data_IF_529654088131
#
_entry.id   IF_529654088131
#
_cell.length_a   1.000
_cell.length_b   1.000
_cell.length_c   1.000
_cell.angle_alpha   90.00
_cell.angle_beta   90.00
_cell.angle_gamma   90.00
#
_symmetry.space_group_name_H-M   'P 1'
#
loop_
_entity.id
_entity.type
_entity.pdbx_description
1 polymer ?
#
# COMPACT_ATOMS: atom_id res chain seq x y z
N UNK A 1 -95.38 -2.82 32.75
CA UNK A 1 -93.74 -2.41 33.07
C UNK A 1 -93.05 -2.00 32.38
N UNK A 2 -92.39 -0.95 32.43
CA UNK A 2 -91.88 -0.20 31.42
C UNK A 2 -90.09 -0.80 31.81
N UNK A 3 -89.05 -1.43 31.17
CA UNK A 3 -87.91 -1.17 31.43
C UNK A 3 -86.97 -1.05 30.08
N UNK A 4 -86.24 -0.18 30.12
CA UNK A 4 -85.57 0.70 29.47
C UNK A 4 -84.43 -0.19 28.52
N UNK A 5 -84.45 0.42 27.87
CA UNK A 5 -83.01 -0.32 26.27
C UNK A 5 -82.16 0.75 26.62
N UNK A 6 -81.33 -0.15 26.81
CA UNK A 6 -79.50 0.08 26.50
C UNK A 6 -79.06 -0.24 25.92
N UNK A 7 -78.65 0.50 24.73
CA UNK A 7 -77.42 0.36 23.78
C UNK A 7 -75.68 0.33 23.91
N UNK A 8 -75.08 -0.93 23.74
CA UNK A 8 -74.00 -0.97 23.85
C UNK A 8 -73.66 -1.73 22.07
N UNK A 9 -72.49 -0.36 21.68
CA UNK A 9 -71.71 -0.82 20.49
C UNK A 9 -71.08 -1.82 20.45
N UNK A 10 -70.70 -2.86 19.62
CA UNK A 10 -70.05 -3.31 18.97
C UNK A 10 -68.68 -2.49 18.62
N UNK A 11 -67.19 -3.77 19.41
CA UNK A 11 -66.11 -3.51 18.98
C UNK A 11 -65.68 -4.83 18.09
N UNK A 12 -65.15 -4.88 17.28
CA UNK A 12 -64.68 -5.95 16.74
C UNK A 12 -63.29 -6.06 16.95
N UNK A 13 -62.49 -6.77 17.44
CA UNK A 13 -61.52 -6.79 17.52
C UNK A 13 -60.82 -8.21 16.51
N UNK A 14 -59.69 -8.15 15.85
CA UNK A 14 -59.38 -8.80 14.86
C UNK A 14 -57.94 -9.51 15.60
N UNK A 15 -57.85 -11.03 15.79
CA UNK A 15 -56.42 -11.75 16.35
C UNK A 15 -55.90 -12.66 14.82
N UNK A 16 -54.98 -12.17 14.68
CA UNK A 16 -54.30 -12.94 14.02
C UNK A 16 -53.32 -13.79 14.59
N UNK A 17 -53.64 -15.46 14.24
CA UNK A 17 -52.43 -16.15 14.85
C UNK A 17 -50.96 -15.73 14.57
N UNK A 18 -50.10 -16.32 15.60
CA UNK A 18 -48.66 -16.04 15.25
C UNK A 18 -48.35 -17.85 15.98
N UNK A 19 -47.68 -18.54 15.02
CA UNK A 19 -47.04 -19.62 15.27
C UNK A 19 -45.72 -19.94 15.42
N UNK A 20 -45.48 -20.50 16.66
CA UNK A 20 -43.93 -20.68 17.42
C UNK A 20 -42.93 -21.68 16.75
N UNK A 21 -42.39 -21.72 16.17
CA UNK A 21 -41.87 -22.74 15.24
C UNK A 21 -40.08 -22.89 15.82
N UNK A 22 -39.87 -24.08 16.78
CA UNK A 22 -38.91 -24.19 17.66
C UNK A 22 -37.96 -24.64 16.83
N UNK A 23 -36.87 -23.54 16.38
CA UNK A 23 -35.48 -24.22 15.32
C UNK A 23 -34.71 -24.60 16.46
N UNK A 24 -34.11 -26.41 16.39
CA UNK A 24 -33.04 -26.49 16.67
C UNK A 24 -32.17 -25.82 17.12
N UNK A 25 -31.50 -24.79 18.09
CA UNK A 25 -30.30 -24.62 18.14
C UNK A 25 -29.13 -25.60 17.99
N UNK A 26 -28.66 -25.95 16.53
CA UNK A 26 -27.11 -26.66 16.86
C UNK A 26 -26.32 -25.50 17.39
N UNK A 27 -25.66 -26.09 18.61
CA UNK A 27 -24.31 -25.41 19.17
C UNK A 27 -23.21 -25.54 18.65
N UNK A 28 -23.00 -24.71 17.40
CA UNK A 28 -21.43 -24.24 16.69
C UNK A 28 -20.53 -24.31 17.97
N UNK A 29 -19.83 -25.53 18.01
CA UNK A 29 -18.35 -25.54 19.03
C UNK A 29 -17.68 -24.48 18.91
N UNK A 30 -17.46 -23.55 19.02
CA UNK A 30 -16.52 -22.56 18.73
C UNK A 30 -15.21 -23.08 18.78
N UNK A 31 -14.31 -23.33 17.72
CA UNK A 31 -13.04 -23.33 17.54
C UNK A 31 -12.08 -21.94 18.63
N UNK A 32 -11.84 -22.08 19.27
CA UNK A 32 -10.85 -21.47 19.91
C UNK A 32 -10.25 -20.50 19.01
N UNK A 33 -10.05 -19.22 18.73
CA UNK A 33 -9.69 -18.18 18.04
C UNK A 33 -8.11 -18.10 18.21
N UNK A 34 -7.06 -18.23 17.37
CA UNK A 34 -5.86 -18.79 17.84
C UNK A 34 -5.30 -17.37 18.53
N UNK A 35 -4.63 -17.03 19.13
CA UNK A 35 -4.53 -16.15 19.70
C UNK A 35 -2.88 -15.80 19.36
N UNK A 36 -2.63 -14.19 18.80
CA UNK A 36 -1.01 -13.82 18.45
C UNK A 36 -0.32 -14.50 19.76
N UNK A 37 -0.09 -14.38 20.98
CA UNK A 37 0.49 -15.09 21.90
C UNK A 37 0.61 -16.66 21.38
N UNK A 38 0.20 -17.44 20.81
CA UNK A 38 0.63 -18.48 20.78
C UNK A 38 1.37 -18.53 19.20
N UNK A 39 1.15 -17.99 18.70
CA UNK A 39 2.20 -17.87 17.17
C UNK A 39 3.24 -17.21 17.61
N UNK A 40 3.21 -16.24 18.61
CA UNK A 40 5.00 -16.55 19.11
C UNK A 40 5.26 -17.17 19.93
N UNK A 41 4.70 -18.33 21.06
CA UNK A 41 5.13 -19.11 21.38
C UNK A 41 5.49 -20.03 20.77
N UNK A 42 4.69 -20.49 19.41
CA UNK A 42 5.32 -21.27 18.50
C UNK A 42 6.51 -21.32 17.96
N UNK A 43 6.53 -19.54 17.63
CA UNK A 43 8.13 -19.02 16.61
C UNK A 43 9.05 -19.45 17.42
N UNK A 44 9.10 -19.09 18.84
CA UNK A 44 10.12 -19.45 19.84
C UNK A 44 10.79 -21.15 20.13
N UNK A 45 10.02 -21.56 19.74
CA UNK A 45 10.38 -23.19 19.58
C UNK A 45 11.72 -23.64 18.75
N UNK A 46 12.00 -22.61 17.86
CA UNK A 46 12.67 -22.59 16.94
C UNK A 46 13.99 -21.78 16.86
N UNK A 47 13.76 -21.49 18.27
CA UNK A 47 15.42 -20.26 18.62
C UNK A 47 16.86 -20.76 18.16
N UNK A 48 17.80 -20.58 17.54
CA UNK A 48 19.24 -20.93 17.56
C UNK A 48 19.03 -22.23 16.22
N UNK A 49 17.39 -22.93 15.68
CA UNK A 49 18.07 -23.29 14.38
C UNK A 49 18.36 -22.70 13.54
N UNK A 50 19.55 -23.56 12.53
CA UNK A 50 20.23 -23.23 11.37
C UNK A 50 19.18 -22.44 10.45
N UNK A 51 19.72 -21.28 9.66
CA UNK A 51 19.19 -20.95 8.65
C UNK A 51 19.59 -21.45 7.31
N UNK A 52 18.89 -21.88 5.95
CA UNK A 52 19.61 -22.32 5.12
C UNK A 52 17.96 -22.00 4.00
N UNK A 53 18.95 -21.57 2.79
CA UNK A 53 18.27 -20.84 1.65
C UNK A 53 17.44 -21.98 1.25
N UNK A 54 16.16 -21.48 0.78
CA UNK A 54 14.64 -22.42 0.71
C UNK A 54 14.53 -23.59 1.68
N UNK A 55 14.78 -22.96 2.98
CA UNK A 55 14.63 -24.35 4.12
C UNK A 55 12.72 -23.73 4.85
N UNK A 56 12.59 -24.52 4.72
CA UNK A 56 10.81 -24.76 5.25
C UNK A 56 10.74 -25.79 6.81
N UNK A 57 11.53 -25.92 7.37
CA UNK A 57 11.29 -26.42 8.73
C UNK A 57 11.35 -28.12 8.67
N UNK A 58 11.14 -28.87 9.89
CA UNK A 58 11.65 -27.98 11.26
C UNK A 58 12.69 -28.31 11.32
N UNK A 59 13.43 -28.27 10.41
CA UNK A 59 15.16 -28.45 11.16
C UNK A 59 15.95 -27.50 11.02
N UNK A 60 15.86 -26.47 9.39
CA UNK A 60 16.24 -25.60 9.28
C UNK A 60 15.35 -24.48 8.41
N UNK A 61 15.46 -23.22 8.78
CA UNK A 61 14.70 -22.44 7.54
C UNK A 61 15.74 -21.17 7.11
N UNK A 62 14.93 -20.60 5.95
CA UNK A 62 14.84 -19.91 5.25
C UNK A 62 13.48 -18.35 6.04
N UNK A 63 13.80 -16.92 5.74
CA UNK A 63 13.00 -15.91 6.40
C UNK A 63 11.48 -16.61 6.17
N UNK A 64 11.33 -16.48 4.64
CA UNK A 64 9.72 -16.62 4.64
C UNK A 64 9.16 -18.23 5.00
N UNK A 65 10.01 -19.40 4.98
CA UNK A 65 9.91 -20.52 5.09
C UNK A 65 9.90 -20.89 6.70
N UNK A 66 10.16 -19.89 7.70
CA UNK A 66 10.30 -19.79 9.08
C UNK A 66 8.92 -19.21 8.92
N UNK A 67 8.54 -18.05 8.68
CA UNK A 67 7.20 -17.36 8.93
C UNK A 67 6.05 -18.68 8.65
N UNK A 68 6.36 -19.22 7.31
CA UNK A 68 4.84 -20.11 6.64
C UNK A 68 4.91 -21.56 7.65
N UNK A 69 5.74 -22.05 7.90
CA UNK A 69 6.24 -22.97 9.11
C UNK A 69 5.37 -22.49 10.29
N UNK A 70 5.43 -21.53 10.75
CA UNK A 70 5.13 -21.30 12.39
C UNK A 70 3.54 -21.24 12.19
N UNK A 71 3.11 -20.28 10.87
CA UNK A 71 1.65 -19.94 10.83
C UNK A 71 1.08 -21.19 10.28
N UNK A 72 1.49 -22.46 9.50
CA UNK A 72 0.78 -23.42 9.09
C UNK A 72 0.70 -24.23 10.65
N UNK A 73 1.27 -24.49 11.27
CA UNK A 73 0.70 -24.91 12.82
C UNK A 73 -1.11 -24.73 13.82
N UNK A 74 -1.32 -23.68 12.96
CA UNK A 74 -2.71 -22.85 13.08
C UNK A 74 -3.44 -23.14 12.14
N UNK A 75 -3.21 -24.01 10.71
CA UNK A 75 -3.75 -24.15 9.92
C UNK A 75 -3.98 -22.44 9.07
N UNK A 76 -3.17 -22.01 9.22
CA UNK A 76 -2.92 -20.72 8.26
C UNK A 76 -1.64 -21.03 7.43
N UNK A 77 -2.24 -21.22 6.09
CA UNK A 77 -1.18 -21.57 4.85
C UNK A 77 -0.79 -20.10 4.06
N UNK A 78 0.68 -19.42 4.71
CA UNK A 78 1.31 -18.55 3.83
C UNK A 78 1.93 -19.14 2.76
N UNK A 79 2.46 -18.41 1.93
CA UNK A 79 3.47 -19.07 1.00
C UNK A 79 4.63 -18.90 1.13
N UNK A 80 5.81 -19.58 1.05
CA UNK A 80 6.86 -19.39 1.50
C UNK A 80 8.17 -18.69 0.72
N UNK A 81 7.56 -17.87 0.68
CA UNK A 81 8.17 -16.78 -0.85
C UNK A 81 8.01 -15.65 -0.09
N UNK A 82 9.11 -14.63 -0.50
CA UNK A 82 9.38 -12.79 -0.29
C UNK A 82 10.35 -12.65 -1.37
N UNK A 83 9.47 -11.69 -2.41
CA UNK A 83 9.74 -11.16 -3.36
C UNK A 83 9.00 -9.82 -3.61
N UNK A 84 9.17 -8.93 -4.79
CA UNK A 84 8.27 -7.94 -5.07
C UNK A 84 7.29 -8.57 -6.04
N UNK A 85 7.25 -9.27 -6.70
CA UNK A 85 6.12 -10.26 -7.45
C UNK A 85 5.65 -11.96 -7.00
N UNK A 86 4.74 -11.94 -7.56
CA UNK A 86 3.89 -13.58 -7.36
C UNK A 86 3.29 -13.68 -6.26
N UNK A 87 3.46 -14.79 -6.18
CA UNK A 87 2.57 -15.45 -4.42
C UNK A 87 3.20 -15.37 -3.09
N UNK A 88 3.80 -13.80 -2.99
CA UNK A 88 4.52 -13.52 -2.25
C UNK A 88 3.97 -12.96 -0.66
N UNK A 89 4.32 -13.60 0.04
CA UNK A 89 4.35 -13.97 1.14
C UNK A 89 3.58 -12.42 2.17
N UNK A 90 4.10 -11.27 1.64
CA UNK A 90 3.53 -9.97 1.80
C UNK A 90 2.55 -9.84 1.31
N UNK A 91 1.42 -10.56 0.79
CA UNK A 91 0.45 -10.00 -0.37
C UNK A 91 -1.03 -10.57 0.60
N UNK A 92 -0.54 -11.71 1.69
CA UNK A 92 -1.42 -12.18 2.52
C UNK A 92 -1.60 -11.39 3.95
N UNK A 93 -3.27 -11.01 4.45
CA UNK A 93 -3.62 -10.41 5.63
C UNK A 93 -3.74 -8.92 5.36
N UNK A 94 -4.36 -8.38 6.29
CA UNK A 94 -4.42 -6.73 6.19
C UNK A 94 -3.20 -6.14 6.51
N UNK A 95 -2.93 -4.89 5.45
CA UNK A 95 -1.90 -4.27 5.85
C UNK A 95 -2.02 -3.30 7.14
N UNK A 96 -0.34 -3.62 7.88
CA UNK A 96 -0.10 -2.88 9.06
C UNK A 96 0.83 -1.70 8.17
N UNK A 97 0.28 -0.20 7.78
CA UNK A 97 1.37 0.76 7.48
C UNK A 97 2.00 1.58 8.10
N UNK A 98 2.28 1.32 9.84
CA UNK A 98 2.76 2.21 10.61
C UNK A 98 3.55 1.14 11.40
N UNK A 99 4.82 1.67 11.55
CA UNK A 99 5.58 0.69 13.02
C UNK A 99 4.80 1.21 13.77
N UNK A 100 4.20 2.12 14.10
CA UNK A 100 3.25 2.32 15.25
C UNK A 100 2.21 1.24 15.62
N UNK A 101 0.97 0.96 14.50
CA UNK A 101 0.39 0.10 14.66
C UNK A 101 0.82 -1.17 14.91
N UNK A 102 2.23 -2.05 14.72
CA UNK A 102 2.05 -2.89 15.10
C UNK A 102 2.00 -3.54 16.05
N UNK A 103 1.36 -5.20 16.02
CA UNK A 103 1.09 -5.89 16.88
C UNK A 103 1.59 -7.25 17.03
N UNK A 104 2.14 -7.22 18.00
CA UNK A 104 2.91 -8.90 18.38
C UNK A 104 1.96 -9.87 17.28
N UNK A 105 2.72 -10.46 16.56
CA UNK A 105 1.96 -11.56 15.83
C UNK A 105 2.25 -10.77 14.34
N UNK A 106 1.71 -9.90 14.00
CA UNK A 106 2.13 -9.10 12.39
C UNK A 106 3.92 -9.66 11.99
N UNK A 107 2.92 -10.07 10.82
CA UNK A 107 4.42 -9.86 9.62
C UNK A 107 5.30 -9.05 9.50
N UNK A 108 6.63 -8.64 9.63
CA UNK A 108 7.07 -7.54 9.38
C UNK A 108 8.25 -7.86 7.90
N UNK A 109 7.43 -7.26 6.93
CA UNK A 109 8.76 -7.18 6.05
C UNK A 109 9.50 -6.16 6.03
N UNK A 110 10.73 -6.43 5.43
CA UNK A 110 12.25 -5.69 5.76
C UNK A 110 13.03 -5.59 4.01
N UNK A 111 13.95 -4.91 4.21
CA UNK A 111 14.63 -4.95 2.76
C UNK A 111 14.26 -5.17 1.71
N UNK A 112 13.13 -4.15 1.39
CA UNK A 112 12.74 -4.00 0.37
C UNK A 112 12.10 -5.99 -0.48
N UNK A 113 11.44 -6.10 0.05
CA UNK A 113 10.85 -7.79 0.16
C UNK A 113 11.67 -8.31 -0.21
N UNK A 114 13.34 -8.22 0.73
CA UNK A 114 14.47 -9.71 1.05
C UNK A 114 14.26 -10.38 2.03
N UNK A 115 13.08 -9.70 3.08
CA UNK A 115 13.64 -10.19 4.17
C UNK A 115 11.62 -10.15 4.92
N UNK A 116 11.69 -11.50 6.16
CA UNK A 116 10.66 -11.47 6.35
C UNK A 116 10.62 -11.87 7.93
N UNK A 117 9.85 -11.21 9.46
CA UNK A 117 10.11 -12.23 10.42
C UNK A 117 8.47 -12.19 11.37
N UNK A 118 8.28 -12.19 12.51
CA UNK A 118 7.14 -12.18 12.90
C UNK A 118 7.67 -11.47 14.14
N UNK A 119 6.76 -10.08 14.35
CA UNK A 119 6.84 -8.89 15.33
C UNK A 119 6.66 -9.84 17.16
N UNK A 120 7.23 -9.34 18.08
CA UNK A 120 7.47 -9.98 18.79
C UNK A 120 7.46 -8.67 20.24
N UNK A 121 6.75 -7.46 19.41
CA UNK A 121 6.97 -6.16 20.53
C UNK A 121 7.98 -5.83 20.51
N UNK A 122 8.18 -4.51 20.99
CA UNK A 122 9.50 -3.52 21.68
C UNK A 122 10.21 -3.04 20.26
N UNK A 123 10.00 -3.36 19.34
CA UNK A 123 10.76 -2.96 17.80
C UNK A 123 11.34 -4.34 17.54
N UNK A 124 11.03 -5.46 17.91
CA UNK A 124 11.77 -6.81 17.70
C UNK A 124 10.98 -7.79 17.05
N UNK A 125 11.54 -8.54 16.28
CA UNK A 125 10.51 -9.41 15.08
C UNK A 125 11.71 -11.01 15.56
N UNK A 126 10.88 -11.94 15.48
CA UNK A 126 11.61 -13.19 15.64
C UNK A 126 11.83 -13.63 13.93
N UNK A 127 12.62 -14.03 13.83
CA UNK A 127 13.22 -14.33 12.04
C UNK A 127 14.40 -15.59 12.27
N UNK A 128 14.43 -16.18 10.95
CA UNK A 128 15.20 -16.60 10.45
C UNK A 128 16.39 -15.70 9.98
N UNK A 129 17.43 -15.13 10.48
CA UNK A 129 18.09 -14.07 10.31
C UNK A 129 19.06 -14.19 8.93
N UNK A 130 19.92 -15.22 8.91
CA UNK A 130 21.11 -15.81 7.82
C UNK A 130 21.95 -16.73 8.54
N UNK A 131 22.62 -17.37 7.41
CA UNK A 131 23.41 -18.10 7.96
C UNK A 131 24.63 -18.13 9.03
N UNK A 132 24.73 -17.39 9.88
CA UNK A 132 25.59 -17.42 10.56
C UNK A 132 24.65 -17.08 12.44
N UNK A 133 23.86 -16.53 12.09
CA UNK A 133 23.22 -16.35 13.48
C UNK A 133 21.58 -17.15 13.81
N UNK A 134 21.34 -18.04 12.35
CA UNK A 134 19.74 -18.73 12.39
C UNK A 134 18.64 -18.21 12.89
N UNK A 135 17.80 -19.37 13.25
CA UNK A 135 16.69 -18.10 13.83
C UNK A 135 16.82 -17.31 15.32
N UNK A 136 16.57 -15.91 15.34
CA UNK A 136 17.00 -15.44 16.40
C UNK A 136 15.78 -14.13 16.60
N UNK A 137 15.71 -13.49 18.00
CA UNK A 137 15.10 -12.46 18.34
C UNK A 137 16.06 -11.50 17.61
N UNK A 138 15.96 -10.06 16.85
CA UNK A 138 16.61 -8.82 16.73
C UNK A 138 15.94 -7.71 16.90
N UNK A 139 16.03 -6.58 16.48
CA UNK A 139 15.45 -5.35 16.02
C UNK A 139 14.65 -5.45 14.40
N UNK A 140 14.28 -4.56 14.39
CA UNK A 140 13.53 -4.35 13.20
C UNK A 140 14.64 -3.13 12.53
N UNK A 141 15.15 -3.41 11.33
CA UNK A 141 16.05 -2.51 11.02
C UNK A 141 15.78 -1.67 9.46
N UNK A 142 15.28 -2.13 8.50
CA UNK A 142 14.78 -2.06 7.16
C UNK A 142 13.60 -2.45 6.76
N UNK A 143 12.22 -1.07 7.89
CA UNK A 143 11.03 -1.61 8.01
C UNK A 143 10.13 -1.04 6.33
N UNK A 144 9.78 -1.92 5.71
CA UNK A 144 8.79 -1.90 4.50
C UNK A 144 7.40 -1.58 4.79
N UNK A 145 6.82 -2.47 5.37
CA UNK A 145 5.37 -2.59 5.71
C UNK A 145 5.17 -3.91 6.42
N UNK A 146 4.08 -4.20 6.88
CA UNK A 146 3.39 -5.19 7.51
C UNK A 146 2.17 -6.41 7.41
N UNK A 147 1.36 -7.25 7.78
CA UNK A 147 0.79 -7.84 7.47
C UNK A 147 0.07 -8.66 9.17
N UNK A 148 -1.09 -8.00 9.31
CA UNK A 148 -1.63 -8.52 9.86
C UNK A 148 -3.01 -9.65 9.78
N UNK A 149 -2.25 -11.55 10.80
CA UNK A 149 -2.84 -12.48 10.06
C UNK A 149 -3.85 -12.50 10.91
N UNK A 150 -5.32 -13.17 10.37
CA UNK A 150 -6.22 -13.50 11.48
C UNK A 150 -6.80 -14.72 10.50
N UNK A 151 -7.02 -15.57 11.48
CA UNK A 151 -7.59 -17.47 11.22
C UNK A 151 -9.04 -16.54 10.59
N UNK A 152 -9.77 -15.84 11.41
CA UNK A 152 -11.55 -15.88 10.68
C UNK A 152 -11.26 -14.82 9.80
N UNK A 153 -10.59 -13.76 9.05
CA UNK A 153 -10.63 -13.61 7.89
C UNK A 153 -10.37 -14.62 6.74
N UNK A 154 -11.00 -14.41 5.61
CA UNK A 154 -10.62 -15.85 4.51
C UNK A 154 -8.98 -15.40 4.32
N UNK A 155 -8.26 -16.53 4.90
CA UNK A 155 -7.15 -16.90 4.05
C UNK A 155 -7.02 -17.32 2.97
N UNK A 156 -7.85 -16.83 2.18
CA UNK A 156 -8.01 -17.24 0.60
C UNK A 156 -6.88 -16.01 -0.09
N UNK A 157 -5.70 -16.33 -0.98
CA UNK A 157 -4.94 -15.13 -1.58
C UNK A 157 -6.15 -13.90 -1.63
N UNK A 158 -5.52 -12.74 -0.65
CA UNK A 158 -6.13 -11.43 -0.63
C UNK A 158 -6.67 -11.55 -2.09
N UNK A 159 -8.37 -11.34 -2.59
CA UNK A 159 -8.53 -10.63 -4.01
C UNK A 159 -7.44 -10.07 -4.74
N UNK A 160 -6.53 -10.51 -5.93
CA UNK A 160 -5.34 -10.02 -6.00
C UNK A 160 -4.85 -8.54 -5.93
N UNK A 161 -4.46 -8.12 -4.72
CA UNK A 161 -4.41 -6.87 -4.53
C UNK A 161 -4.40 -6.63 -5.97
N UNK A 162 -5.38 -5.43 -6.37
CA UNK A 162 -5.80 -5.04 -7.42
C UNK A 162 -4.04 -4.32 -7.77
N UNK A 163 -3.52 -5.12 -9.10
CA UNK A 163 -2.39 -4.49 -9.53
C UNK A 163 -2.43 -2.52 -9.58
N UNK A 164 -3.32 -2.29 -9.48
CA UNK A 164 -4.01 -0.72 -9.73
C UNK A 164 -3.47 -0.26 -7.57
N UNK A 165 -4.20 -1.26 -6.74
CA UNK A 165 -3.34 -0.62 -5.19
C UNK A 165 -1.84 -0.68 -4.95
N UNK A 166 -1.07 -1.00 -5.59
CA UNK A 166 0.00 -1.32 -5.50
C UNK A 166 1.12 0.05 -6.16
N UNK A 167 0.23 0.01 -6.91
CA UNK A 167 0.84 1.63 -8.37
C UNK A 167 0.54 2.43 -7.38
N UNK A 168 -0.92 2.37 -6.95
CA UNK A 168 -1.45 3.79 -6.39
C UNK A 168 -0.70 4.52 -5.07
N UNK A 169 -0.43 3.19 -4.17
CA UNK A 169 0.60 3.18 -3.13
C UNK A 169 2.37 4.16 -3.74
N UNK A 170 2.47 3.39 -4.84
CA UNK A 170 4.11 3.39 -5.01
C UNK A 170 3.80 4.99 -5.25
N UNK A 171 2.95 5.49 -6.21
CA UNK A 171 3.33 6.96 -6.65
C UNK A 171 1.86 7.90 -5.92
N UNK A 172 2.10 7.50 -4.62
CA UNK A 172 1.48 8.49 -3.38
C UNK A 172 2.87 9.05 -2.95
N UNK A 173 2.51 10.10 -3.06
CA UNK A 173 3.66 10.78 -2.05
C UNK A 173 2.49 11.97 -1.24
N UNK A 174 2.47 11.56 0.55
CA UNK A 174 1.34 12.19 1.42
C UNK A 174 2.36 13.88 1.27
N UNK A 175 3.46 13.68 1.61
CA UNK A 175 4.29 15.15 1.49
C UNK A 175 3.82 16.22 0.57
N UNK A 176 3.62 15.69 -0.87
CA UNK A 176 3.84 15.98 -1.92
C UNK A 176 2.57 16.52 -1.95
N UNK A 177 1.59 15.70 -1.52
CA UNK A 177 0.54 15.52 -1.76
C UNK A 177 -0.73 16.95 -1.03
N UNK A 178 -0.15 16.62 0.44
CA UNK A 178 -0.56 17.73 1.10
C UNK A 178 0.10 19.19 0.83
N UNK A 179 1.77 19.30 0.33
CA UNK A 179 1.79 20.55 -0.12
C UNK A 179 1.49 20.87 -1.25
N UNK A 180 0.72 20.25 -2.14
CA UNK A 180 0.22 20.66 -3.39
C UNK A 180 -1.43 21.04 -3.11
N UNK A 181 -2.03 20.62 -1.81
CA UNK A 181 -3.46 20.41 -1.56
C UNK A 181 -3.29 21.21 -0.32
N UNK A 182 -3.18 22.26 0.10
CA UNK A 182 -2.97 23.33 1.15
C UNK A 182 -4.69 23.03 2.09
N UNK A 183 -5.75 22.33 1.27
CA UNK A 183 -6.98 22.77 1.82
C UNK A 183 -7.28 21.47 2.31
N UNK A 184 -6.92 20.64 2.17
CA UNK A 184 -6.61 19.08 2.52
C UNK A 184 -5.47 18.75 3.51
N UNK A 185 -4.65 19.60 3.58
CA UNK A 185 -3.65 19.63 5.04
C UNK A 185 -3.92 19.82 5.80
N UNK A 186 -5.00 21.29 5.69
CA UNK A 186 -4.84 21.85 6.92
C UNK A 186 -5.97 21.30 7.99
N UNK A 187 -6.67 20.22 7.00
CA UNK A 187 -7.64 19.20 7.86
C UNK A 187 -7.15 17.99 8.39
N UNK A 188 -5.83 17.31 7.38
CA UNK A 188 -5.45 15.97 7.88
C UNK A 188 -3.63 16.37 7.95
N UNK A 189 -3.24 17.46 7.82
CA UNK A 189 -2.01 17.54 7.86
C UNK A 189 -1.10 17.10 7.16
N UNK A 190 -0.16 16.33 7.09
CA UNK A 190 0.68 15.63 6.85
C UNK A 190 0.34 13.63 7.08
N UNK A 191 -1.29 13.24 7.47
CA UNK A 191 -1.16 11.99 7.91
C UNK A 191 -1.49 11.19 6.62
N UNK A 192 -0.54 10.35 6.16
CA UNK A 192 -0.34 9.62 4.84
C UNK A 192 -1.63 8.72 5.01
N UNK A 193 -2.47 8.55 5.76
CA UNK A 193 -3.55 7.06 5.22
C UNK A 193 -5.02 8.19 5.36
N UNK A 194 -5.00 9.15 5.95
CA UNK A 194 -5.99 10.09 5.85
C UNK A 194 -5.82 10.86 4.30
N UNK A 195 -5.06 11.09 4.01
CA UNK A 195 -4.25 11.93 2.68
C UNK A 195 -4.46 10.97 1.50
N UNK A 196 -3.89 9.67 1.60
CA UNK A 196 -3.97 8.48 0.46
C UNK A 196 -5.80 8.12 0.79
N UNK A 197 -6.51 8.50 1.99
CA UNK A 197 -8.32 8.05 1.74
C UNK A 197 -8.48 9.21 0.82
N UNK A 198 -8.48 10.49 0.99
CA UNK A 198 -9.06 11.76 0.82
C UNK A 198 -8.64 11.85 -0.89
N UNK A 199 -7.41 11.18 -1.63
CA UNK A 199 -6.91 11.06 -3.16
C UNK A 199 -7.65 9.95 -3.74
N UNK A 200 -7.99 9.12 -3.21
CA UNK A 200 -8.71 7.97 -3.36
C UNK A 200 -10.46 8.52 -3.86
N UNK A 201 -10.81 9.03 -2.76
CA UNK A 201 -12.28 9.21 -2.58
C UNK A 201 -12.59 10.25 -3.81
N UNK A 202 -11.71 11.53 -3.43
CA UNK A 202 -11.74 12.88 -4.17
C UNK A 202 -10.79 13.01 -5.31
N UNK A 203 -9.51 12.68 -4.65
CA UNK A 203 -8.54 13.82 -5.05
C UNK A 203 -8.52 13.08 -7.11
N UNK A 204 -8.45 11.62 -7.23
CA UNK A 204 -8.34 11.63 -8.43
C UNK A 204 -9.51 11.72 -9.32
N UNK A 205 -10.60 11.97 -8.74
CA UNK A 205 -11.89 12.72 -9.74
C UNK A 205 -11.73 14.44 -9.79
N UNK A 206 -10.88 15.42 -8.97
CA UNK A 206 -10.64 16.41 -8.95
C UNK A 206 -9.38 16.78 -9.79
N UNK A 207 -8.90 15.69 -10.25
CA UNK A 207 -7.56 15.77 -10.78
C UNK A 207 -6.20 16.34 -10.42
N UNK A 208 -6.30 15.96 -9.01
CA UNK A 208 -5.32 16.38 -7.85
C UNK A 208 -4.13 15.21 -8.40
N UNK A 209 -2.78 15.67 -8.31
CA UNK A 209 -1.20 14.73 -8.24
C UNK A 209 -1.20 14.00 -7.42
N UNK A 210 -0.89 13.22 -7.32
CA UNK A 210 -0.27 11.94 -6.35
C UNK A 210 1.26 12.20 -5.52
N UNK A 211 1.84 12.97 -6.49
CA UNK A 211 2.91 13.30 -6.43
C UNK A 211 3.63 14.10 -7.76
N UNK A 212 4.81 14.05 -7.72
CA UNK A 212 5.34 15.12 -8.85
C UNK A 212 5.45 13.97 -10.24
N UNK A 213 5.25 12.91 -10.18
CA UNK A 213 5.34 12.15 -11.24
C UNK A 213 4.11 10.99 -11.72
N UNK A 214 3.46 12.17 -11.63
CA UNK A 214 1.92 11.70 -12.18
C UNK A 214 0.47 12.98 -12.31
N UNK A 215 0.94 13.34 -13.06
CA UNK A 215 0.00 14.74 -13.51
C UNK A 215 -1.23 14.07 -14.64
N UNK A 216 -2.62 13.84 -14.18
CA UNK A 216 -3.60 13.17 -15.11
C UNK A 216 -3.94 14.45 -15.95
N UNK A 217 -3.93 15.93 -15.60
CA UNK A 217 -3.84 16.60 -17.00
C UNK A 217 -3.05 16.62 -17.95
N UNK A 218 -1.57 16.39 -17.79
CA UNK A 218 -0.17 16.38 -18.34
C UNK A 218 -0.63 15.08 -19.32
N UNK A 219 -0.97 13.98 -18.15
CA UNK A 219 -1.13 12.53 -18.95
C UNK A 219 -2.03 12.79 -19.86
N UNK A 220 -3.10 13.26 -19.77
CA UNK A 220 -4.19 13.03 -21.16
C UNK A 220 -4.44 13.97 -22.02
N UNK A 221 -2.93 14.98 -22.01
CA UNK A 221 -2.62 16.01 -23.24
C UNK A 221 -1.42 15.41 -23.64
N UNK A 222 -0.76 14.21 -23.59
CA UNK A 222 0.24 13.95 -24.20
C UNK A 222 0.66 12.37 -24.82
N UNK A 223 -0.68 11.92 -24.14
CA UNK A 223 -1.51 10.41 -24.51
C UNK A 223 -2.62 10.70 -25.03
N UNK A 224 -2.61 11.06 -26.63
CA UNK A 224 -4.10 11.50 -26.92
C UNK A 224 -4.69 10.17 -27.20
N UNK A 225 -4.26 8.95 -27.74
CA UNK A 225 -4.91 7.53 -27.40
C UNK A 225 -5.53 7.47 -26.45
N UNK A 226 -5.22 7.83 -25.17
CA UNK A 226 -5.49 7.60 -23.69
C UNK A 226 -7.08 8.54 -23.53
N UNK A 227 -6.87 9.81 -24.25
CA UNK A 227 -7.79 10.88 -23.68
C UNK A 227 -9.34 10.50 -24.56
N UNK A 228 -9.19 9.85 -25.92
CA UNK A 228 -10.18 9.63 -26.41
C UNK A 228 -10.69 8.40 -26.11
N UNK A 229 -9.90 7.28 -25.45
CA UNK A 229 -9.99 5.80 -24.85
C UNK A 229 -10.74 5.82 -23.57
N UNK A 230 -10.29 7.18 -22.91
CA UNK A 230 -11.10 7.40 -21.54
C UNK A 230 -12.38 9.02 -21.35
N UNK A 231 -12.82 9.25 -22.03
CA UNK A 231 -13.57 10.60 -22.41
C UNK A 231 -13.09 11.62 -21.66
N UNK A 232 -11.68 11.90 -21.47
CA UNK A 232 -10.71 12.86 -21.04
C UNK A 232 -11.67 13.78 -20.03
N UNK A 233 -11.76 12.58 -19.17
CA UNK A 233 -11.78 12.73 -17.34
C UNK A 233 -10.17 12.21 -16.80
N UNK A 234 -10.74 13.03 -15.33
CA UNK A 234 -9.32 12.97 -14.91
C UNK A 234 -9.41 11.20 -13.94
N UNK A 235 -10.75 10.73 -13.62
CA UNK A 235 -10.99 9.64 -13.15
C UNK A 235 -10.30 8.54 -14.35
N UNK A 236 -10.85 8.71 -15.73
CA UNK A 236 -10.60 7.90 -16.83
C UNK A 236 -8.91 8.04 -16.82
N UNK A 237 -8.11 8.91 -16.53
CA UNK A 237 -6.94 8.96 -16.76
C UNK A 237 -5.96 8.33 -15.39
N UNK A 238 -6.86 7.91 -14.26
CA UNK A 238 -5.96 7.52 -13.47
C UNK A 238 -6.30 5.65 -13.67
N UNK A 239 -7.72 5.39 -13.74
CA UNK A 239 -8.28 4.11 -14.74
C UNK A 239 -7.13 3.63 -15.43
N UNK A 240 -6.53 4.35 -16.64
CA UNK A 240 -5.76 4.36 -17.68
C UNK A 240 -5.22 3.90 -17.04
N UNK A 241 -4.14 4.82 -16.31
CA UNK A 241 -2.91 5.11 -16.16
C UNK A 241 -2.21 3.42 -15.07
N UNK A 242 -3.26 3.30 -14.48
CA UNK A 242 -3.49 2.41 -13.09
C UNK A 242 -3.25 1.01 -14.06
N UNK A 243 -4.37 0.56 -15.46
CA UNK A 243 -4.45 -0.36 -15.84
C UNK A 243 -3.15 -0.93 -16.46
N UNK A 244 -3.21 0.11 -17.59
CA UNK A 244 -2.01 -0.11 -18.65
C UNK A 244 -1.16 0.83 -18.50
N UNK A 245 -1.29 2.02 -18.16
CA UNK A 245 -0.53 3.14 -18.67
C UNK A 245 0.83 3.04 -18.19
N UNK A 246 1.15 2.69 -16.95
CA UNK A 246 2.45 2.62 -16.28
C UNK A 246 3.31 1.19 -16.50
N UNK A 247 2.21 0.29 -17.43
CA UNK A 247 3.56 -0.60 -18.15
C UNK A 247 3.41 -0.49 -19.87
N UNK A 248 2.81 0.61 -20.22
CA UNK A 248 2.96 1.00 -21.93
C UNK A 248 4.10 2.14 -21.95
N UNK A 249 5.12 2.67 -21.16
CA UNK A 249 5.81 3.49 -21.50
C UNK A 249 5.31 4.74 -21.97
N UNK A 250 4.69 5.03 -21.08
CA UNK A 250 3.62 6.64 -21.41
C UNK A 250 4.58 8.04 -20.94
N UNK A 251 4.51 8.31 -21.13
CA UNK A 251 4.69 10.33 -20.55
C UNK A 251 4.17 10.17 -19.32
N UNK A 252 3.88 10.97 -18.41
CA UNK A 252 3.41 10.87 -17.04
C UNK A 252 3.24 12.03 -16.24
N UNK A 253 4.57 12.80 -16.66
CA UNK A 253 4.39 14.27 -15.74
C UNK A 253 5.39 14.96 -16.39
N UNK A 254 5.37 16.28 -16.23
CA UNK A 254 6.83 17.35 -17.08
C UNK A 254 7.87 16.59 -16.38
N UNK A 255 7.98 16.13 -15.19
CA UNK A 255 9.26 15.63 -14.96
C UNK A 255 9.70 14.02 -14.97
N UNK A 256 8.76 13.25 -15.46
CA UNK A 256 8.82 11.94 -15.95
C UNK A 256 8.43 11.39 -16.91
N UNK A 257 8.72 10.75 -17.81
CA UNK A 257 8.78 10.30 -19.35
C UNK A 257 8.96 9.18 -19.22
N UNK A 258 8.66 8.33 -19.35
CA UNK A 258 9.30 6.44 -18.88
C UNK A 258 10.41 6.31 -19.84
N UNK A 259 9.85 6.36 -21.25
CA UNK A 259 10.76 5.89 -22.55
C UNK A 259 12.52 6.95 -21.85
N UNK A 260 11.98 8.30 -21.73
CA UNK A 260 13.38 8.62 -21.64
C UNK A 260 13.79 8.52 -21.02
N UNK A 261 13.46 8.44 -19.72
CA UNK A 261 13.98 7.80 -18.33
C UNK A 261 14.99 5.97 -18.36
N UNK A 262 14.86 5.33 -19.21
CA UNK A 262 14.79 3.76 -19.52
C UNK A 262 16.45 4.32 -20.17
N UNK A 263 15.96 5.10 -21.42
CA UNK A 263 17.09 5.76 -22.54
C UNK A 263 18.64 6.65 -21.33
N UNK A 264 17.83 7.53 -20.73
CA UNK A 264 19.15 7.82 -19.96
C UNK A 264 19.67 7.17 -19.23
N UNK A 265 19.36 6.62 -18.39
CA UNK A 265 19.28 5.84 -16.90
C UNK A 265 19.86 4.33 -17.57
N UNK A 266 21.08 3.88 -18.16
CA UNK A 266 21.23 2.44 -18.15
C UNK A 266 20.71 1.51 -17.50
N UNK A 267 21.24 1.66 -16.07
CA UNK A 267 21.28 1.01 -15.41
C UNK A 267 19.60 0.59 -14.44
N UNK A 268 18.53 1.46 -14.48
CA UNK A 268 17.62 1.47 -14.74
C UNK A 268 16.82 0.40 -15.19
N UNK A 269 17.66 -0.18 -16.57
CA UNK A 269 16.91 -1.39 -17.69
C UNK A 269 17.21 -2.23 -17.04
N UNK A 270 18.19 -2.60 -15.93
CA UNK A 270 18.29 -3.76 -15.09
C UNK A 270 17.33 -4.20 -14.04
N UNK A 271 16.30 -3.17 -13.70
CA UNK A 271 14.90 -3.27 -13.02
C UNK A 271 14.02 -3.98 -13.05
N UNK A 272 14.17 -4.54 -14.82
CA UNK A 272 13.26 -5.68 -15.65
C UNK A 272 11.85 -5.03 -15.52
N UNK A 273 10.95 -4.60 -14.64
CA UNK A 273 9.51 -3.95 -14.72
C UNK A 273 9.37 -2.28 -15.00
N UNK A 274 8.25 -1.96 -15.69
CA UNK A 274 8.52 -0.29 -15.42
C UNK A 274 7.73 -0.12 -13.80
N UNK A 275 7.02 -0.73 -13.39
CA UNK A 275 6.97 -0.94 -11.63
C UNK A 275 8.13 -0.50 -10.88
N UNK A 276 9.13 -1.36 -11.45
CA UNK A 276 10.36 -1.53 -10.41
C UNK A 276 11.21 -0.09 -11.01
N UNK A 277 11.19 0.44 -12.02
CA UNK A 277 11.54 1.83 -12.68
C UNK A 277 10.54 3.15 -11.98
N UNK A 278 9.24 2.78 -11.96
CA UNK A 278 8.58 4.03 -11.08
C UNK A 278 8.93 3.90 -9.23
N UNK A 279 9.21 2.59 -9.50
CA UNK A 279 9.66 2.39 -7.75
C UNK A 279 11.13 3.22 -7.24
N UNK A 280 12.12 2.66 -8.53
CA UNK A 280 13.07 3.48 -8.42
C UNK A 280 13.40 5.01 -8.18
N UNK A 281 12.87 5.47 -9.38
CA UNK A 281 12.22 6.76 -9.65
C UNK A 281 11.97 7.72 -8.41
N UNK A 282 11.02 6.72 -7.48
CA UNK A 282 10.50 7.84 -6.41
C UNK A 282 10.70 8.00 -4.92
N UNK A 283 11.94 6.62 -5.01
CA UNK A 283 12.21 6.40 -3.49
C UNK A 283 13.96 6.83 -3.90
N UNK A 284 14.77 6.71 -5.24
CA UNK A 284 16.12 6.79 -5.23
C UNK A 284 16.29 8.24 -6.32
N UNK A 285 15.88 7.92 -7.24
CA UNK A 285 15.75 8.75 -8.82
C UNK A 285 15.82 10.34 -8.55
N UNK A 286 14.74 10.82 -7.70
CA UNK A 286 14.61 12.02 -7.44
C UNK A 286 15.75 13.02 -6.25
N UNK A 287 15.99 12.08 -5.81
CA UNK A 287 16.72 11.85 -4.23
C UNK A 287 18.13 12.40 -5.03
N UNK A 288 18.47 11.51 -5.99
CA UNK A 288 20.13 11.47 -6.72
C UNK A 288 20.11 12.12 -7.94
N UNK A 289 19.16 12.98 -8.07
CA UNK A 289 19.10 14.10 -9.09
C UNK A 289 18.51 13.66 -10.64
N UNK A 290 18.18 12.10 -10.79
CA UNK A 290 18.39 12.19 -11.85
C UNK A 290 17.46 12.44 -13.18
N UNK A 291 17.96 12.49 -14.47
CA UNK A 291 16.90 13.51 -15.11
C UNK A 291 16.16 12.29 -16.07
N UNK A 292 14.65 12.51 -15.92
CA UNK A 292 13.76 11.87 -16.35
C UNK A 292 12.64 12.51 -17.35
N UNK A 293 13.02 13.25 -17.47
CA UNK A 293 11.81 13.89 -18.50
C UNK A 293 13.07 14.90 -19.68
N UNK A 294 12.85 15.47 -20.63
CA UNK A 294 13.46 16.44 -21.76
C UNK A 294 12.89 17.89 -20.81
N UNK A 295 12.09 17.64 -20.35
CA UNK A 295 11.34 18.90 -20.22
C UNK A 295 12.26 19.50 -19.00
N UNK A 296 12.50 18.71 -18.58
CA UNK A 296 13.02 18.91 -16.69
C UNK A 296 14.29 18.27 -15.95
N UNK A 297 15.27 18.91 -15.90
CA UNK A 297 16.34 18.78 -15.01
C UNK A 297 16.53 19.03 -13.66
N UNK A 298 16.78 18.79 -13.02
CA UNK A 298 16.39 19.54 -11.57
C UNK A 298 17.91 20.17 -11.13
N UNK A 299 18.66 19.90 -11.59
CA UNK A 299 20.18 20.85 -11.55
C UNK A 299 20.47 21.74 -12.29
N UNK A 300 19.85 22.01 -13.51
CA UNK A 300 19.78 23.31 -14.16
C UNK A 300 18.71 24.01 -13.51
N UNK A 301 17.68 23.16 -13.10
CA UNK A 301 16.47 23.89 -12.65
C UNK A 301 16.59 24.75 -10.98
N UNK A 302 17.57 24.34 -10.06
CA UNK A 302 18.29 24.71 -8.87
C UNK A 302 19.32 25.77 -9.18
N UNK A 303 19.91 25.85 -10.54
CA UNK A 303 21.24 26.67 -10.93
C UNK A 303 20.40 28.38 -11.30
N UNK A 304 19.45 27.98 -12.32
CA UNK A 304 18.82 28.64 -12.48
C UNK A 304 17.95 29.70 -11.18
N UNK A 305 17.25 28.75 -10.45
CA UNK A 305 16.40 29.51 -9.54
C UNK A 305 17.19 29.30 -8.05
N UNK A 306 17.81 30.43 -7.78
CA UNK A 306 18.87 30.95 -6.53
C UNK A 306 17.87 31.19 -5.42
N UNK A 307 16.77 31.36 -5.20
CA UNK A 307 15.79 31.72 -4.21
C UNK A 307 15.70 30.60 -3.69
N UNK A 308 15.18 29.20 -4.54
CA UNK A 308 15.10 27.82 -3.98
C UNK A 308 16.14 26.98 -3.82
N UNK A 309 17.38 27.28 -4.41
CA UNK A 309 18.38 26.39 -4.08
C UNK A 309 18.93 26.85 -2.84
N UNK A 310 19.37 27.77 -2.00
CA UNK A 310 19.17 28.59 -0.97
C UNK A 310 18.65 27.46 0.26
N UNK A 311 17.29 27.01 -0.33
CA UNK A 311 16.27 26.94 0.87
C UNK A 311 16.39 24.99 0.61
N UNK A 312 16.72 24.69 -0.23
CA UNK A 312 16.88 23.00 -1.15
C UNK A 312 18.17 22.49 -0.67
N UNK A 313 19.46 23.17 -1.17
CA UNK A 313 20.77 22.14 -1.23
C UNK A 313 20.80 21.29 -2.38
N UNK A 314 20.95 20.56 -1.55
CA UNK A 314 21.29 19.34 -2.68
C UNK A 314 20.09 18.56 -2.49
N UNK A 315 19.04 19.05 -1.58
CA UNK A 315 17.65 17.71 -1.94
C UNK A 315 17.28 18.15 -3.07
N UNK A 316 17.30 17.06 -4.00
CA UNK A 316 16.68 17.07 -5.56
C UNK A 316 15.75 17.14 -6.00
N UNK A 317 14.78 16.23 -4.56
CA UNK A 317 13.31 15.65 -4.34
C UNK A 317 12.76 17.46 -4.46
N UNK A 318 13.48 18.00 -3.23
CA UNK A 318 12.27 19.08 -3.71
C UNK A 318 12.63 19.87 -4.53
N UNK A 319 13.42 20.11 -5.72
CA UNK A 319 13.09 20.69 -6.94
C UNK A 319 12.12 20.41 -7.76
N UNK A 320 11.60 18.72 -7.79
CA UNK A 320 11.08 18.38 -8.91
C UNK A 320 9.76 18.72 -8.05
N UNK A 321 9.32 18.39 -6.23
CA UNK A 321 7.87 18.85 -6.18
C UNK A 321 7.74 20.50 -6.27
N UNK A 322 8.63 21.45 -6.17
CA UNK A 322 8.70 22.58 -6.26
C UNK A 322 7.90 22.91 -7.51
N UNK A 323 8.40 22.33 -8.84
CA UNK A 323 8.51 23.23 -10.14
C UNK A 323 6.95 22.44 -10.33
N UNK A 324 6.52 21.06 -9.99
CA UNK A 324 5.02 20.76 -10.23
C UNK A 324 3.91 21.37 -9.45
N UNK A 325 4.42 21.66 -8.44
CA UNK A 325 3.41 22.54 -7.17
C UNK A 325 3.04 24.09 -7.98
N UNK A 326 4.79 24.86 -7.95
CA UNK A 326 4.72 25.95 -8.33
C UNK A 326 5.59 26.24 -9.69
N UNK A 327 6.23 26.05 -9.86
CA UNK A 327 7.59 26.18 -11.15
C UNK A 327 6.90 26.33 -12.20
N UNK A 328 5.66 25.63 -12.39
CA UNK A 328 4.99 25.63 -14.26
C UNK A 328 4.25 27.16 -14.06
N UNK A 329 3.74 27.49 -12.80
CA UNK A 329 2.90 28.14 -12.86
C UNK A 329 3.76 29.79 -12.49
N UNK A 330 4.94 29.71 -12.17
CA UNK A 330 5.77 31.03 -11.75
C UNK A 330 6.34 30.98 -13.54
N UNK A 331 6.34 30.00 -14.71
CA UNK A 331 7.05 30.30 -15.62
C UNK A 331 8.67 30.18 -15.58
N UNK A 332 9.19 29.46 -14.51
CA UNK A 332 10.64 29.12 -14.09
C UNK A 332 11.48 28.18 -15.06
N UNK A 333 12.25 28.59 -15.53
CA UNK A 333 13.21 28.00 -16.49
C UNK A 333 13.90 26.21 -15.40
N UNK A 334 13.80 25.29 -16.77
CA UNK A 334 13.63 24.07 -15.81
C UNK A 334 14.60 23.17 -16.92
N UNK A 335 14.60 23.49 -18.26
CA UNK A 335 15.86 22.80 -18.63
C UNK A 335 17.09 23.41 -19.43
#
# INVERSE_FOLDING_TARGET
MKRKRINIKIIIFTIMMLSTIIMPCFSRQAFAATTTSDIIAEAKKHLGKPYRWGGKGPNSFDCSGFVSYVFKQFDINLPSYIGYEGDSIHNYGQVVSNISDLKPGDIVIEENYGHVGIYVGNGNIIHAANPKDGVKIGPIYNYVTARRIIKDTPVTPPVPVNPYEEIDRIIFDANFYADANTDVRDIYGYDYDKLYQHWQEHGKKEGRSPSAIFDPGYYLANNSDVKDAVGNTYEGAYIHFEKYGYKEDRVLSPVFNMIYYKQANSDVKALGSNLGILTHFMKYGMNEGRVASEEFNPGIYAQRNSDIKDAFGKNYKKYYDHYIIHGRREGRVCH
#
